data_IF_825315890147
#
_entry.id   IF_825315890147
#
_cell.length_a   1.000
_cell.length_b   1.000
_cell.length_c   1.000
_cell.angle_alpha   90.00
_cell.angle_beta   90.00
_cell.angle_gamma   90.00
#
_symmetry.space_group_name_H-M   'P 1'
#
loop_
_entity.id
_entity.type
_entity.pdbx_description
1 polymer ?
#
# COMPACT_ATOMS: atom_id res chain seq x y z
N UNK A 1 -16.19 -8.44 15.08
CA UNK A 1 -15.20 -8.66 15.29
C UNK A 1 -14.16 -8.79 13.79
N UNK A 2 -14.34 -9.05 12.27
CA UNK A 2 -13.35 -8.74 11.23
C UNK A 2 -12.85 -7.78 11.00
N UNK A 3 -14.14 -6.68 10.60
CA UNK A 3 -14.02 -5.72 10.36
C UNK A 3 -12.65 -5.23 10.96
N UNK A 4 -12.52 -4.58 12.40
CA UNK A 4 -12.01 -3.79 13.54
C UNK A 4 -10.58 -4.58 13.15
N UNK A 5 -10.17 -6.22 13.29
CA UNK A 5 -8.96 -6.66 12.70
C UNK A 5 -8.64 -6.08 11.35
N UNK A 6 -9.83 -5.85 10.28
CA UNK A 6 -8.85 -5.32 9.21
C UNK A 6 -8.39 -4.25 8.72
N UNK A 7 -9.11 -3.24 9.73
CA UNK A 7 -9.04 -2.17 9.76
C UNK A 7 -7.39 -1.82 10.67
N UNK A 8 -6.90 -2.58 11.74
CA UNK A 8 -6.17 -2.81 12.75
C UNK A 8 -4.69 -3.14 11.58
N UNK A 9 -4.80 -3.99 10.88
CA UNK A 9 -4.16 -4.60 10.09
C UNK A 9 -3.95 -3.96 9.02
N UNK A 10 -4.42 -3.33 8.34
CA UNK A 10 -4.65 -2.15 7.32
C UNK A 10 -3.98 -0.66 7.66
N UNK A 11 -3.98 -0.57 9.28
CA UNK A 11 -3.36 0.84 9.88
C UNK A 11 -1.57 0.50 9.98
N UNK A 12 -1.46 -0.69 10.81
CA UNK A 12 -0.16 -1.02 11.05
C UNK A 12 0.60 -1.06 9.49
N UNK A 13 0.26 -2.10 8.32
CA UNK A 13 0.56 -2.05 7.70
C UNK A 13 0.90 -0.44 6.53
N UNK A 14 -0.03 0.54 6.66
CA UNK A 14 -0.25 1.94 5.97
C UNK A 14 0.69 2.46 6.83
N UNK A 15 0.93 2.53 8.13
CA UNK A 15 2.17 3.00 8.74
C UNK A 15 3.58 2.78 8.27
N UNK A 16 3.82 1.39 8.05
CA UNK A 16 4.94 0.76 7.78
C UNK A 16 5.13 1.05 6.21
N UNK A 17 4.49 1.25 5.54
CA UNK A 17 4.35 1.17 4.04
C UNK A 17 5.23 2.85 3.86
N UNK A 18 4.70 3.59 4.88
CA UNK A 18 4.74 5.17 4.42
C UNK A 18 6.56 5.40 5.31
N UNK A 19 6.59 4.86 6.28
CA UNK A 19 7.68 4.71 6.42
C UNK A 19 9.08 4.52 5.77
N UNK A 20 8.61 3.34 5.09
CA UNK A 20 9.71 2.96 4.37
C UNK A 20 9.89 3.33 3.41
N UNK A 21 8.70 4.18 2.84
CA UNK A 21 9.07 4.93 0.79
C UNK A 21 9.31 6.33 1.78
N UNK A 22 9.25 6.65 3.26
CA UNK A 22 9.99 7.92 3.59
C UNK A 22 11.30 7.60 3.15
N UNK A 23 12.11 6.39 3.95
CA UNK A 23 13.76 6.04 3.66
C UNK A 23 13.86 5.98 1.65
N UNK A 24 13.08 5.10 1.64
CA UNK A 24 13.48 4.55 -0.12
C UNK A 24 13.09 5.75 -1.34
N UNK A 25 11.99 7.07 -0.46
CA UNK A 25 12.21 8.25 -2.17
C UNK A 25 11.94 9.31 -0.91
N UNK A 26 13.18 9.93 -0.34
CA UNK A 26 12.87 10.92 0.81
C UNK A 26 13.10 12.32 -0.49
N UNK A 27 13.35 12.34 -1.32
CA UNK A 27 13.05 13.58 -2.18
C UNK A 27 12.43 13.29 -3.20
N UNK A 28 10.64 13.73 -3.34
CA UNK A 28 9.94 13.50 -3.94
C UNK A 28 9.99 14.73 -5.21
N UNK A 29 10.15 15.96 -4.71
CA UNK A 29 10.67 17.25 -5.46
C UNK A 29 12.14 17.45 -6.27
N UNK A 30 13.00 16.54 -6.33
CA UNK A 30 14.30 16.25 -6.92
C UNK A 30 15.33 17.39 -6.47
N UNK A 31 16.06 17.50 -5.55
CA UNK A 31 16.96 18.33 -5.04
C UNK A 31 18.13 16.95 -4.28
N UNK A 32 19.10 17.68 -4.54
CA UNK A 32 20.30 16.62 -4.34
C UNK A 32 20.71 16.52 -2.93
N UNK A 33 20.95 15.66 -2.35
CA UNK A 33 21.20 15.29 -0.91
C UNK A 33 22.53 15.06 -0.76
N UNK A 34 23.02 15.60 -0.36
CA UNK A 34 24.52 16.22 -0.07
C UNK A 34 25.44 16.19 1.52
N UNK A 35 24.32 15.37 2.22
CA UNK A 35 24.97 14.64 3.38
C UNK A 35 23.91 14.38 4.23
N UNK A 36 24.23 13.48 4.67
CA UNK A 36 23.80 12.04 6.23
C UNK A 36 22.23 12.84 6.80
N UNK A 37 22.63 14.26 7.46
CA UNK A 37 21.66 15.49 7.94
C UNK A 37 20.64 15.85 7.28
N UNK A 38 21.16 15.93 5.89
CA UNK A 38 20.05 16.49 5.21
C UNK A 38 19.31 15.20 4.44
N UNK A 39 19.84 14.06 4.45
CA UNK A 39 18.73 12.51 4.02
C UNK A 39 18.02 12.56 5.28
N UNK A 40 18.16 12.46 6.38
CA UNK A 40 17.69 12.61 7.78
C UNK A 40 16.07 13.86 7.79
N UNK A 41 16.84 14.97 7.50
CA UNK A 41 15.57 15.72 7.59
C UNK A 41 14.83 15.52 6.22
N UNK A 42 15.17 15.29 5.26
CA UNK A 42 14.46 14.73 4.00
C UNK A 42 13.08 13.57 4.21
N UNK A 43 13.98 12.28 5.09
CA UNK A 43 13.02 11.65 5.38
C UNK A 43 12.09 12.05 6.46
N UNK A 44 12.12 12.50 7.67
CA UNK A 44 11.09 13.07 8.55
C UNK A 44 10.17 14.17 7.61
N UNK A 45 10.57 15.03 7.05
CA UNK A 45 9.60 16.01 6.02
C UNK A 45 8.90 15.20 5.00
N UNK A 46 9.29 14.81 4.37
CA UNK A 46 8.87 13.96 3.14
C UNK A 46 7.27 12.38 4.09
N UNK A 47 7.67 11.87 4.77
CA UNK A 47 6.90 10.45 5.83
C UNK A 47 6.02 11.39 6.03
N UNK A 48 5.35 12.38 6.90
CA UNK A 48 4.05 12.75 7.13
C UNK A 48 3.35 12.79 5.66
N UNK A 49 3.90 13.36 4.61
CA UNK A 49 3.31 13.85 3.59
C UNK A 49 2.61 12.32 2.69
N UNK A 50 3.40 11.06 2.70
CA UNK A 50 3.05 10.25 2.52
C UNK A 50 2.24 9.17 3.20
N UNK A 51 2.13 9.09 4.84
CA UNK A 51 1.17 9.30 5.59
C UNK A 51 -0.51 9.75 5.63
N UNK A 52 -0.37 11.15 5.02
CA UNK A 52 -1.72 11.71 4.54
C UNK A 52 -1.96 11.64 2.82
N UNK A 53 -1.13 10.79 2.30
CA UNK A 53 -1.80 10.20 0.98
C UNK A 53 -1.73 9.06 0.79
N UNK A 54 -0.92 8.11 0.80
CA UNK A 54 -0.54 7.24 0.97
C UNK A 54 -1.46 6.36 1.70
N UNK A 55 -1.45 6.36 3.54
CA UNK A 55 -2.12 5.63 4.22
C UNK A 55 -3.23 5.39 4.22
N UNK A 56 -4.48 6.66 3.91
CA UNK A 56 -6.07 6.49 3.72
C UNK A 56 -6.02 5.63 2.33
N UNK A 57 -5.11 5.79 1.42
CA UNK A 57 -5.88 5.21 -0.03
C UNK A 57 -5.19 3.46 0.28
N UNK A 58 -4.45 3.26 1.38
CA UNK A 58 -4.16 1.68 1.70
C UNK A 58 -5.22 1.18 2.55
N UNK A 59 -5.58 2.21 3.37
CA UNK A 59 -6.66 1.49 4.52
C UNK A 59 -7.60 1.38 4.00
N UNK A 60 -8.43 2.09 2.89
CA UNK A 60 -9.05 1.58 2.28
C UNK A 60 -9.52 1.07 1.05
N UNK A 61 -8.69 0.87 0.17
CA UNK A 61 -8.32 -0.39 -0.91
C UNK A 61 -7.94 -1.68 0.00
N UNK A 62 -7.65 -1.61 1.02
CA UNK A 62 -6.59 -3.02 1.76
C UNK A 62 -7.86 -3.82 2.23
N UNK A 63 -8.33 -2.64 3.19
CA UNK A 63 -10.08 -3.22 3.83
C UNK A 63 -10.69 -3.82 2.94
N UNK A 64 -11.16 -3.26 1.76
CA UNK A 64 -12.20 -3.33 0.45
C UNK A 64 -11.76 -4.65 -0.01
N UNK A 65 -10.70 -4.65 -1.09
CA UNK A 65 -10.03 -5.95 -1.51
C UNK A 65 -10.02 -7.14 -0.61
N UNK A 66 -9.23 -7.02 0.98
CA UNK A 66 -9.68 -7.44 1.91
C UNK A 66 -11.08 -8.69 2.25
N UNK A 67 -11.86 -7.68 2.30
CA UNK A 67 -13.66 -8.35 2.47
C UNK A 67 -13.90 -8.90 1.02
N UNK A 68 -13.63 -8.27 -0.29
CA UNK A 68 -13.79 -8.87 -1.09
C UNK A 68 -13.39 -10.23 -1.73
N UNK A 69 -12.00 -10.68 -1.06
CA UNK A 69 -11.09 -11.58 -1.18
C UNK A 69 -11.85 -13.12 -0.49
N UNK A 70 -12.17 -12.22 0.68
CA UNK A 70 -12.61 -13.67 1.56
C UNK A 70 -13.96 -13.85 1.05
N UNK A 71 -15.09 -12.79 1.17
CA UNK A 71 -16.11 -12.97 0.29
C UNK A 71 -15.92 -14.33 -1.19
N UNK A 72 -14.84 -14.29 -1.80
CA UNK A 72 -14.73 -14.87 -3.17
C UNK A 72 -13.91 -16.31 -2.76
N UNK A 73 -13.36 -16.15 -1.73
CA UNK A 73 -12.63 -17.81 -1.30
C UNK A 73 -14.25 -18.35 -0.62
N UNK A 74 -14.99 -17.91 0.16
CA UNK A 74 -15.77 -18.69 1.14
C UNK A 74 -16.74 -18.75 -0.62
N UNK A 75 -17.40 -18.25 -1.18
CA UNK A 75 -18.02 -18.61 -2.41
C UNK A 75 -17.64 -20.15 -2.81
N UNK A 76 -16.55 -20.08 -3.26
CA UNK A 76 -15.23 -21.12 -4.04
C UNK A 76 -15.37 -22.21 -3.32
N UNK A 77 -15.27 -22.45 -1.66
CA UNK A 77 -15.33 -23.43 -0.68
C UNK A 77 -16.78 -24.01 -1.10
N UNK A 78 -17.58 -23.03 -0.72
CA UNK A 78 -18.61 -23.76 -0.57
C UNK A 78 -19.05 -24.52 -1.96
N UNK A 79 -19.27 -23.91 -3.59
CA UNK A 79 -18.94 -24.38 -4.50
C UNK A 79 -18.26 -25.73 -5.14
N UNK A 80 -17.00 -25.64 -4.21
CA UNK A 80 -15.91 -26.91 -4.68
C UNK A 80 -16.15 -27.76 -3.46
N UNK A 81 -16.92 -27.84 -2.71
CA UNK A 81 -17.26 -28.16 -1.52
C UNK A 81 -15.82 -28.83 -0.71
N UNK A 82 -14.93 -27.45 -0.72
CA UNK A 82 -13.43 -28.06 -0.38
C UNK A 82 -13.40 -26.75 0.18
N UNK A 83 -12.71 -26.91 1.90
CA UNK A 83 -12.81 -25.97 3.09
C UNK A 83 -11.50 -25.78 2.87
N UNK A 84 -10.73 -25.95 2.06
CA UNK A 84 -9.00 -25.28 2.41
C UNK A 84 -9.04 -24.12 1.14
N UNK A 85 -9.80 -24.31 0.26
CA UNK A 85 -10.23 -23.99 -1.20
C UNK A 85 -10.61 -22.12 -0.60
N UNK A 86 -11.00 -21.46 0.70
CA UNK A 86 -11.72 -20.12 1.22
C UNK A 86 -9.44 -19.98 1.42
N UNK A 87 -9.38 -20.66 2.66
CA UNK A 87 -7.85 -19.67 2.42
C UNK A 87 -7.13 -19.58 1.24
N UNK A 88 -6.76 -20.71 0.04
CA UNK A 88 -6.31 -20.86 -0.50
C UNK A 88 -6.25 -19.52 -1.91
N UNK A 89 -8.00 -19.21 -2.10
CA UNK A 89 -8.17 -18.46 -2.89
C UNK A 89 -8.47 -16.93 -2.07
N UNK A 90 -8.53 -16.91 -1.02
CA UNK A 90 -8.56 -15.58 -0.11
C UNK A 90 -6.96 -15.36 -0.39
N UNK A 91 -6.30 -16.23 0.14
CA UNK A 91 -4.66 -15.79 0.35
C UNK A 91 -4.14 -15.41 -1.10
N UNK A 92 -4.80 -16.18 -2.38
CA UNK A 92 -4.31 -15.62 -4.00
C UNK A 92 -4.56 -14.45 -3.96
N UNK A 93 -6.21 -14.02 -3.77
CA UNK A 93 -6.59 -13.00 -4.09
C UNK A 93 -5.53 -12.01 -3.39
N UNK A 94 -5.70 -12.14 -2.17
CA UNK A 94 -5.50 -11.18 -1.36
C UNK A 94 -3.76 -10.36 -1.67
N UNK A 95 -3.04 -11.56 -2.27
CA UNK A 95 -1.57 -11.30 -3.00
C UNK A 95 -1.74 -10.60 -4.64
N UNK A 96 -2.77 -10.93 -5.30
CA UNK A 96 -3.36 -10.20 -6.55
C UNK A 96 -3.72 -8.82 -6.02
N UNK A 97 -4.41 -8.27 -5.29
CA UNK A 97 -4.94 -7.48 -5.09
C UNK A 97 -3.94 -6.32 -4.63
N UNK A 98 -2.57 -7.30 -3.40
CA UNK A 98 -1.82 -6.06 -2.78
C UNK A 98 -0.58 -5.57 -3.85
N UNK A 99 -0.70 -6.80 -4.93
CA UNK A 99 0.41 -6.11 -5.90
C UNK A 99 -0.19 -4.87 -6.91
N UNK A 100 -1.52 -4.78 -7.04
CA UNK A 100 -2.18 -3.70 -7.64
C UNK A 100 -1.38 -2.30 -6.95
N UNK A 101 -1.70 -1.95 -5.89
CA UNK A 101 -1.28 -0.82 -4.48
C UNK A 101 0.45 -0.39 -5.40
N UNK A 102 1.22 -1.76 -5.57
CA UNK A 102 2.67 -1.08 -6.31
C UNK A 102 2.98 -0.81 -7.34
N UNK A 103 1.75 -1.21 -8.38
CA UNK A 103 1.96 -0.05 -10.02
C UNK A 103 1.38 1.42 -9.16
N UNK A 104 0.63 1.70 -8.54
CA UNK A 104 0.22 3.05 -8.23
C UNK A 104 1.13 4.16 -7.79
N UNK A 105 1.91 3.20 -7.38
CA UNK A 105 3.41 4.03 -6.89
C UNK A 105 4.11 4.28 -8.22
N UNK A 106 4.52 3.26 -8.75
CA UNK A 106 5.33 3.77 -10.15
C UNK A 106 4.33 4.39 -11.75
N UNK A 107 3.08 4.41 -11.40
CA UNK A 107 2.41 5.00 -12.06
C UNK A 107 2.67 6.76 -11.69
N UNK A 108 2.24 6.84 -10.29
CA UNK A 108 2.50 8.71 -9.78
C UNK A 108 4.19 9.01 -10.29
N UNK A 109 4.87 8.25 -10.13
CA UNK A 109 6.11 8.24 -10.33
C UNK A 109 6.63 8.81 -11.87
N UNK A 110 5.98 8.04 -12.78
CA UNK A 110 6.27 8.04 -14.36
C UNK A 110 5.67 9.62 -14.33
N UNK A 111 4.20 9.90 -13.63
CA UNK A 111 3.82 11.45 -13.89
C UNK A 111 4.43 12.61 -13.83
N UNK A 112 5.30 12.38 -12.57
CA UNK A 112 6.05 13.52 -12.19
C UNK A 112 7.19 13.69 -12.51
N UNK A 113 7.77 12.37 -13.78
CA UNK A 113 8.84 12.18 -14.25
C UNK A 113 8.73 13.56 -16.09
N UNK A 114 7.90 13.87 -15.92
CA UNK A 114 7.64 14.85 -17.44
C UNK A 114 8.35 16.26 -16.75
N UNK A 115 9.52 17.09 -17.16
CA UNK A 115 9.67 18.13 -16.97
C UNK A 115 8.37 19.20 -17.89
N UNK A 116 8.16 20.07 -17.05
CA UNK A 116 7.10 21.24 -17.42
C UNK A 116 7.99 21.82 -17.44
N UNK A 117 8.82 22.02 -18.78
CA UNK A 117 9.52 23.65 -19.22
C UNK A 117 8.84 24.63 -19.18
N UNK A 118 8.88 25.72 -18.55
CA UNK A 118 8.15 27.17 -19.50
C UNK A 118 9.23 27.43 -19.06
#
# INVERSE_FOLDING_TARGET
MILSRKIISASISGTLFTVLLGFIWTNPFGDNITSIQNYLFSVISVTPIYMMYSMPVIMIYGILTSIISDKIGEFISIKAKETNAEIFVSGALHIVFSLVLFWISIGASLLFLLPIDY
#
